data_IF_647091296444
#
_entry.id   IF_647091296444
#
_cell.length_a   1.000
_cell.length_b   1.000
_cell.length_c   1.000
_cell.angle_alpha   90.00
_cell.angle_beta   90.00
_cell.angle_gamma   90.00
#
_symmetry.space_group_name_H-M   'P 1'
#
loop_
_entity.id
_entity.type
_entity.pdbx_description
1 polymer ?
#
# COMPACT_ATOMS: atom_id res chain seq x y z
N UNK A 1 -14.98 -23.89 1.02
CA UNK A 1 -14.69 -23.69 -0.33
C UNK A 1 -14.26 -22.16 0.27
N UNK A 2 -12.90 -22.22 0.11
CA UNK A 2 -12.37 -20.65 0.53
C UNK A 2 -12.41 -19.87 -0.79
N UNK A 3 -12.98 -18.44 -0.23
CA UNK A 3 -13.39 -17.61 -0.76
C UNK A 3 -12.05 -16.73 -1.27
N UNK A 4 -12.20 -16.84 -2.70
CA UNK A 4 -11.12 -15.83 -3.36
C UNK A 4 -10.96 -14.22 -2.91
N UNK A 5 -9.80 -13.85 -2.43
CA UNK A 5 -9.48 -12.40 -2.03
C UNK A 5 -10.30 -11.52 -2.76
N UNK A 6 -10.72 -10.17 -2.39
CA UNK A 6 -11.26 -9.03 -3.00
C UNK A 6 -10.35 -9.05 -3.85
N UNK A 7 -8.93 -9.01 -3.45
CA UNK A 7 -7.95 -8.07 -4.06
C UNK A 7 -6.44 -9.35 -4.15
N UNK A 8 -6.42 -9.63 -5.17
CA UNK A 8 -5.22 -10.68 -6.08
C UNK A 8 -3.50 -9.93 -5.93
N UNK A 9 -3.27 -9.50 -4.85
CA UNK A 9 -1.94 -8.76 -5.02
C UNK A 9 -1.06 -9.70 -6.26
N UNK A 10 -0.82 -11.21 -6.20
CA UNK A 10 0.30 -11.72 -7.08
C UNK A 10 -0.26 -11.74 -8.46
N UNK A 11 -1.36 -11.35 -8.42
CA UNK A 11 -2.31 -11.48 -10.07
C UNK A 11 -2.01 -10.16 -10.86
N UNK A 12 -2.61 -9.03 -10.03
CA UNK A 12 -2.01 -7.73 -10.10
C UNK A 12 -1.20 -7.01 -10.70
N UNK A 13 0.62 -7.55 -9.55
CA UNK A 13 1.91 -7.65 -10.26
C UNK A 13 2.39 -8.49 -11.24
N UNK A 14 1.34 -9.88 -11.75
CA UNK A 14 1.43 -10.47 -12.88
C UNK A 14 0.98 -9.90 -13.94
N UNK A 15 0.01 -9.02 -13.96
CA UNK A 15 -0.60 -7.86 -15.09
C UNK A 15 0.34 -7.10 -15.22
N UNK A 16 0.73 -6.26 -14.32
CA UNK A 16 2.03 -5.24 -14.25
C UNK A 16 3.33 -5.74 -14.32
N UNK A 17 3.28 -7.11 -14.69
CA UNK A 17 4.93 -7.40 -15.26
C UNK A 17 5.67 -6.99 -13.97
N UNK A 18 5.40 -7.55 -12.73
CA UNK A 18 5.58 -7.49 -11.41
C UNK A 18 6.85 -6.46 -11.89
N UNK A 19 6.43 -4.92 -11.73
CA UNK A 19 6.84 -3.74 -11.36
C UNK A 19 6.11 -3.15 -10.25
N UNK A 20 6.27 -3.27 -8.71
CA UNK A 20 5.27 -3.34 -7.63
C UNK A 20 5.59 -1.25 -8.03
N UNK A 21 6.05 -0.35 -8.58
CA UNK A 21 5.81 0.74 -8.57
C UNK A 21 4.86 1.14 -10.15
N UNK A 22 4.48 0.19 -10.94
CA UNK A 22 3.76 0.72 -11.95
C UNK A 22 2.10 -0.03 -11.02
N UNK A 23 2.25 -1.15 -10.42
CA UNK A 23 1.02 -1.37 -9.48
C UNK A 23 0.63 -0.61 -9.15
N UNK A 24 1.20 0.03 -7.95
CA UNK A 24 0.85 1.05 -6.61
C UNK A 24 0.08 2.45 -7.84
N UNK A 25 1.18 2.61 -9.00
CA UNK A 25 0.35 3.83 -9.72
C UNK A 25 -0.88 3.40 -9.86
N UNK A 26 -1.05 2.37 -10.41
CA UNK A 26 -2.23 1.41 -11.00
C UNK A 26 -3.43 1.63 -9.89
N UNK A 27 -3.04 1.01 -8.89
CA UNK A 27 -4.04 1.25 -7.16
C UNK A 27 -4.61 2.42 -7.50
N UNK A 28 -3.18 3.60 -6.94
CA UNK A 28 -3.94 4.98 -7.26
C UNK A 28 -5.08 5.63 -7.82
N UNK A 29 -4.38 5.26 -8.63
CA UNK A 29 -5.09 5.59 -10.14
C UNK A 29 -6.84 5.09 -9.94
N UNK A 30 -6.60 4.30 -9.63
CA UNK A 30 -8.27 3.06 -9.99
C UNK A 30 -8.97 4.19 -8.90
N UNK A 31 -8.18 4.22 -7.51
CA UNK A 31 -9.16 5.03 -6.56
C UNK A 31 -9.50 6.12 -6.78
N UNK A 32 -8.53 6.74 -7.12
CA UNK A 32 -8.47 8.34 -7.41
C UNK A 32 -10.02 8.58 -8.49
N UNK A 33 -10.17 7.98 -9.51
CA UNK A 33 -11.11 7.70 -10.60
C UNK A 33 -12.77 6.86 -10.37
N UNK A 34 -12.48 6.41 -9.01
CA UNK A 34 -13.63 5.65 -8.11
C UNK A 34 -14.38 6.31 -7.07
N UNK A 35 -13.33 7.02 -6.70
CA UNK A 35 -13.39 7.62 -5.62
C UNK A 35 -15.13 8.66 -4.85
N UNK A 36 -15.57 8.59 -6.02
CA UNK A 36 -17.08 8.99 -5.52
C UNK A 36 -17.73 8.24 -5.51
N UNK A 37 -17.67 6.70 -5.63
CA UNK A 37 -18.35 5.26 -5.61
C UNK A 37 -18.74 5.17 -4.39
N UNK A 38 -17.98 5.53 -3.20
CA UNK A 38 -17.32 5.20 -1.68
C UNK A 38 -18.63 5.93 -1.11
N UNK A 39 -19.45 7.02 -2.05
CA UNK A 39 -20.46 8.09 -1.16
C UNK A 39 -21.80 7.45 -2.03
N UNK A 40 -21.63 6.70 -3.04
CA UNK A 40 -22.83 6.43 -3.68
C UNK A 40 -23.69 5.42 -3.15
N UNK A 41 -24.77 5.65 -3.02
CA UNK A 41 -26.11 5.01 -2.56
C UNK A 41 -26.87 3.59 -3.45
N UNK A 42 -26.84 4.44 -3.98
CA UNK A 42 -27.63 3.72 -5.36
C UNK A 42 -26.93 3.76 -7.38
N UNK A 43 -27.13 2.56 -7.38
CA UNK A 43 -27.03 2.94 -8.73
C UNK A 43 -28.05 2.29 -10.25
N UNK A 44 -28.06 3.10 -10.95
CA UNK A 44 -28.84 3.37 -12.11
C UNK A 44 -28.47 1.98 -13.24
N UNK A 45 -29.30 1.24 -13.62
CA UNK A 45 -28.54 -0.37 -14.75
C UNK A 45 -27.99 0.20 -15.80
N UNK A 46 -27.85 1.31 -16.41
CA UNK A 46 -27.27 2.23 -17.40
C UNK A 46 -25.80 2.88 -16.60
N UNK A 47 -25.76 3.35 -15.25
CA UNK A 47 -24.77 3.35 -14.52
C UNK A 47 -24.06 2.06 -14.58
N UNK A 48 -24.74 1.36 -13.89
CA UNK A 48 -23.60 0.24 -13.54
C UNK A 48 -23.01 -0.71 -14.64
N UNK A 49 -24.22 -0.80 -15.92
CA UNK A 49 -23.60 -1.41 -17.40
C UNK A 49 -22.40 -0.49 -17.43
N UNK A 50 -22.28 1.55 -17.63
CA UNK A 50 -21.53 1.66 -18.29
C UNK A 50 -19.70 1.18 -17.08
N UNK A 51 -19.96 1.33 -15.84
CA UNK A 51 -19.36 1.13 -15.09
C UNK A 51 -18.70 -0.56 -14.99
N UNK A 52 -19.46 -1.67 -15.22
CA UNK A 52 -18.94 -2.71 -15.73
C UNK A 52 -18.53 -2.83 -17.41
N UNK A 53 -18.59 -1.82 -17.90
CA UNK A 53 -17.81 -2.02 -19.13
C UNK A 53 -16.49 -1.57 -19.01
N UNK A 54 -16.29 -0.63 -18.24
CA UNK A 54 -15.38 0.06 -18.17
C UNK A 54 -14.17 -0.90 -16.70
N UNK A 55 -14.55 -1.62 -16.09
CA UNK A 55 -13.97 -2.18 -15.16
C UNK A 55 -13.52 -3.81 -15.54
N UNK A 56 -14.53 -4.61 -16.70
CA UNK A 56 -13.82 -5.27 -17.29
C UNK A 56 -12.66 -5.76 -17.69
N UNK A 57 -12.14 -4.56 -18.21
CA UNK A 57 -10.56 -4.21 -18.78
C UNK A 57 -9.83 -3.68 -17.86
N UNK A 58 -10.59 -2.70 -16.88
CA UNK A 58 -9.20 -2.06 -15.95
C UNK A 58 -9.04 -2.58 -14.49
N UNK A 59 -10.30 -3.66 -13.58
CA UNK A 59 -9.93 -4.02 -12.52
C UNK A 59 -8.90 -4.96 -12.38
N UNK A 60 -8.69 -6.29 -13.25
CA UNK A 60 -8.23 -7.35 -13.70
C UNK A 60 -6.35 -6.68 -13.13
N UNK A 61 -5.77 -5.50 -14.05
CA UNK A 61 -4.95 -4.70 -13.22
C UNK A 61 -4.51 -4.42 -11.54
N UNK A 62 -5.62 -4.02 -10.88
CA UNK A 62 -5.72 -3.90 -9.79
C UNK A 62 -5.70 -5.17 -8.91
N UNK A 63 -5.60 -6.62 -9.59
CA UNK A 63 -5.63 -7.68 -8.84
C UNK A 63 -7.13 -7.87 -8.48
N UNK A 64 -8.27 -7.23 -8.54
CA UNK A 64 -9.97 -7.60 -8.77
C UNK A 64 -10.88 -7.76 -9.17
N UNK A 65 -10.09 -9.26 -9.11
CA UNK A 65 -11.03 -10.32 -10.12
C UNK A 65 -12.04 -10.85 -10.04
N UNK A 66 -12.62 -10.74 -8.67
CA UNK A 66 -14.27 -10.81 -8.42
C UNK A 66 -14.70 -9.76 -9.12
N UNK A 67 -14.11 -8.60 -9.39
CA UNK A 67 -14.59 -7.40 -9.83
C UNK A 67 -14.86 -7.50 -11.27
N UNK A 68 -13.54 -7.66 -11.87
CA UNK A 68 -13.95 -7.99 -13.20
C UNK A 68 -14.50 -8.58 -13.91
N UNK A 69 -15.10 -10.23 -13.43
CA UNK A 69 -15.65 -11.28 -13.33
C UNK A 69 -17.19 -10.58 -13.51
N UNK A 70 -17.88 -10.13 -12.14
CA UNK A 70 -18.90 -9.49 -12.45
C UNK A 70 -19.15 -8.69 -13.00
N UNK A 71 -18.13 -7.86 -13.19
CA UNK A 71 -18.54 -6.56 -14.45
C UNK A 71 -18.42 -6.98 -15.97
N UNK A 72 -17.58 -8.32 -16.11
CA UNK A 72 -18.04 -9.14 -17.63
C UNK A 72 -19.35 -9.45 -17.55
N UNK A 73 -19.55 -9.93 -16.65
CA UNK A 73 -21.35 -10.47 -16.62
C UNK A 73 -22.83 -9.55 -17.04
N UNK A 74 -22.38 -8.24 -16.44
CA UNK A 74 -22.79 -7.07 -16.33
C UNK A 74 -22.75 -5.93 -17.90
N UNK A 75 -21.50 -6.18 -18.58
CA UNK A 75 -21.35 -5.28 -19.88
C UNK A 75 -21.76 -5.89 -20.55
N UNK A 76 -21.87 -4.65 -21.62
CA UNK A 76 -23.00 -5.15 -22.92
C UNK A 76 -22.24 -6.62 -23.48
N UNK A 77 -22.70 -7.46 -24.15
CA UNK A 77 -23.97 -7.14 -24.88
C UNK A 77 -25.09 -7.95 -24.00
N UNK A 78 -24.53 -7.92 -22.65
CA UNK A 78 -25.38 -8.40 -21.26
C UNK A 78 -27.01 -7.73 -21.81
N UNK A 79 -28.09 -8.12 -21.12
CA UNK A 79 -29.49 -7.25 -20.68
C UNK A 79 -28.76 -6.00 -19.78
N UNK A 80 -29.94 -4.92 -19.24
CA UNK A 80 -29.61 -3.85 -18.35
C UNK A 80 -29.69 -4.52 -17.00
N UNK A 81 -28.45 -4.29 -16.39
CA UNK A 81 -28.72 -4.71 -14.80
C UNK A 81 -29.87 -4.91 -13.91
N UNK A 82 -30.66 -5.67 -13.38
CA UNK A 82 -31.39 -5.48 -12.50
C UNK A 82 -31.11 -4.36 -11.24
N UNK A 83 -31.81 -4.11 -11.01
CA UNK A 83 -31.72 -2.83 -9.18
C UNK A 83 -30.97 -3.94 -8.28
N UNK A 84 -30.87 -5.53 -8.09
CA UNK A 84 -30.00 -6.52 -7.51
C UNK A 84 -28.62 -6.57 -7.72
N UNK A 85 -28.92 -6.55 -9.27
CA UNK A 85 -27.54 -6.43 -9.76
C UNK A 85 -26.43 -5.19 -9.97
N UNK A 86 -27.02 -4.31 -9.62
CA UNK A 86 -26.43 -3.22 -10.12
C UNK A 86 -26.11 -2.67 -8.24
N UNK A 87 -26.83 -2.98 -6.92
CA UNK A 87 -26.63 -2.67 -6.03
C UNK A 87 -25.66 -3.95 -5.56
N UNK A 88 -25.32 -5.37 -6.21
CA UNK A 88 -24.28 -6.23 -5.67
C UNK A 88 -23.12 -5.82 -6.11
N UNK A 89 -23.05 -4.87 -8.12
CA UNK A 89 -21.77 -4.44 -8.23
C UNK A 89 -21.16 -3.26 -7.10
N UNK A 90 -22.07 -2.25 -6.71
CA UNK A 90 -21.68 -1.24 -6.15
C UNK A 90 -21.00 -1.81 -5.10
N UNK A 91 -21.62 -2.78 -4.27
CA UNK A 91 -21.12 -3.38 -2.67
C UNK A 91 -19.75 -3.92 -3.06
N UNK A 92 -19.59 -4.56 -4.16
CA UNK A 92 -18.30 -5.11 -4.56
C UNK A 92 -17.62 -4.71 -4.69
N UNK A 93 -17.47 -3.09 -5.68
CA UNK A 93 -17.08 -2.05 -5.67
C UNK A 93 -16.33 -1.52 -4.44
N UNK A 94 -17.26 -1.07 -3.96
CA UNK A 94 -16.91 -0.27 -2.45
C UNK A 94 -16.28 -1.01 -1.42
N UNK A 95 -15.91 -2.18 -1.40
CA UNK A 95 -15.23 -3.10 -0.83
C UNK A 95 -14.01 -3.23 -1.51
N UNK A 96 -13.97 -3.42 -2.47
CA UNK A 96 -12.81 -3.70 -3.67
C UNK A 96 -11.80 -1.82 -3.51
N UNK A 97 -12.49 -0.73 -3.68
CA UNK A 97 -11.71 0.39 -3.35
C UNK A 97 -11.16 0.39 -2.06
N UNK A 98 -12.07 -0.03 -1.16
CA UNK A 98 -12.18 0.41 0.75
C UNK A 98 -10.40 -0.45 0.68
N UNK A 99 -10.54 -1.86 0.12
CA UNK A 99 -8.97 -2.89 0.30
C UNK A 99 -7.90 -2.15 -0.61
N UNK A 100 -8.37 -1.81 -1.49
CA UNK A 100 -7.24 -0.98 -2.18
C UNK A 100 -6.58 0.13 -1.59
N UNK A 101 -7.47 1.20 -0.96
CA UNK A 101 -7.25 2.13 0.19
C UNK A 101 -6.18 1.47 1.28
N UNK A 102 -6.55 0.53 2.26
CA UNK A 102 -6.24 -0.37 2.54
C UNK A 102 -4.71 -0.84 2.96
N UNK A 103 -4.21 -1.46 1.24
CA UNK A 103 -3.20 -1.83 0.49
C UNK A 103 -1.51 -0.26 0.62
N UNK A 104 -2.67 0.46 -0.55
CA UNK A 104 -1.89 1.85 -0.13
C UNK A 104 -1.43 2.19 0.69
N UNK A 105 -2.13 2.35 2.07
CA UNK A 105 -1.89 2.74 2.93
C UNK A 105 -0.46 2.13 3.86
N UNK A 106 -1.13 1.03 3.87
CA UNK A 106 -0.09 -0.47 4.21
C UNK A 106 1.51 -0.50 3.65
N UNK A 107 1.20 -0.34 1.79
CA UNK A 107 2.59 0.32 1.27
C UNK A 107 3.33 1.67 1.54
N UNK A 108 2.44 2.43 1.56
CA UNK A 108 2.93 3.88 1.74
C UNK A 108 3.82 3.98 3.22
N UNK A 109 3.35 3.20 4.25
CA UNK A 109 4.29 2.59 5.40
C UNK A 109 5.23 2.12 4.54
N UNK A 110 5.32 1.03 4.53
CA UNK A 110 6.52 0.42 3.76
C UNK A 110 7.75 1.12 3.12
N UNK A 111 7.34 1.63 2.09
CA UNK A 111 7.99 2.77 1.10
C UNK A 111 8.29 4.05 1.53
N UNK A 112 8.23 4.64 2.67
CA UNK A 112 8.34 5.80 3.40
C UNK A 112 9.29 5.60 4.51
N UNK A 113 8.99 4.41 5.16
CA UNK A 113 10.16 3.58 5.73
C UNK A 113 11.22 2.68 5.44
N UNK A 114 11.40 2.71 4.06
CA UNK A 114 12.71 2.17 3.08
C UNK A 114 13.77 3.41 2.73
N UNK A 115 12.89 4.60 2.83
CA UNK A 115 13.26 5.91 2.26
C UNK A 115 14.07 6.82 3.11
N UNK A 116 13.22 6.23 4.58
CA UNK A 116 13.95 6.78 5.90
C UNK A 116 15.08 6.63 6.35
N UNK A 117 15.00 4.63 6.45
CA UNK A 117 16.77 4.46 6.79
C UNK A 117 17.32 4.32 6.16
N UNK A 118 17.45 4.40 4.82
CA UNK A 118 18.36 4.70 3.64
C UNK A 118 18.90 6.24 4.22
N UNK A 119 18.21 7.39 4.14
CA UNK A 119 18.45 8.79 3.93
C UNK A 119 19.11 8.89 5.65
N UNK A 120 18.91 8.14 6.69
CA UNK A 120 18.96 7.98 7.55
C UNK A 120 20.86 7.80 7.59
N UNK A 121 20.61 6.50 7.39
CA UNK A 121 22.69 5.98 7.06
C UNK A 121 23.28 6.69 6.09
N UNK A 122 22.33 7.38 5.14
CA UNK A 122 23.41 8.35 4.10
C UNK A 122 23.90 9.64 4.53
N UNK A 123 23.04 10.56 5.79
CA UNK A 123 23.37 11.43 6.49
C UNK A 123 24.11 11.24 7.20
N UNK A 124 24.33 10.12 7.97
CA UNK A 124 25.21 9.75 9.22
C UNK A 124 26.47 9.51 8.56
N UNK A 125 26.42 9.08 7.41
CA UNK A 125 27.98 8.70 6.48
C UNK A 125 28.43 10.46 5.97
N UNK A 126 27.30 11.10 5.73
CA UNK A 126 28.06 12.53 5.76
C UNK A 126 28.60 13.59 6.34
N UNK A 127 28.36 12.97 7.90
CA UNK A 127 28.48 13.45 9.16
C UNK A 127 27.75 14.87 9.26
N UNK A 128 26.50 14.75 8.86
CA UNK A 128 25.15 16.05 8.61
C UNK A 128 24.81 15.41 9.58
N UNK A 129 24.70 17.18 10.36
CA UNK A 129 23.95 17.82 11.88
C UNK A 129 22.21 17.38 11.57
N UNK A 130 21.70 17.18 10.08
CA UNK A 130 20.46 16.91 9.93
C UNK A 130 20.23 15.28 10.10
N UNK A 131 20.91 14.81 10.58
CA UNK A 131 20.76 13.24 10.98
C UNK A 131 19.99 13.18 12.52
N UNK A 132 20.11 14.16 13.31
CA UNK A 132 19.39 14.37 14.37
C UNK A 132 18.19 14.56 14.56
N UNK A 133 17.46 15.59 13.53
CA UNK A 133 16.39 15.33 13.15
C UNK A 133 15.14 14.88 12.25
N UNK A 134 15.85 14.13 11.48
CA UNK A 134 15.92 13.17 10.73
C UNK A 134 15.55 11.34 11.69
N UNK A 135 16.78 11.22 12.68
CA UNK A 135 16.30 10.52 13.71
C UNK A 135 14.92 10.27 14.63
N UNK A 136 14.72 11.26 14.59
CA UNK A 136 12.87 11.81 15.37
C UNK A 136 11.91 11.32 14.58
N UNK A 137 12.26 11.72 13.03
CA UNK A 137 11.13 10.88 12.04
C UNK A 137 11.06 9.73 11.61
N UNK A 138 12.45 9.32 12.01
CA UNK A 138 12.45 7.69 11.86
C UNK A 138 12.33 6.64 13.02
N UNK A 139 12.48 7.25 14.56
CA UNK A 139 12.26 6.94 15.09
C UNK A 139 10.71 6.79 15.03
N UNK A 140 9.70 7.50 15.26
CA UNK A 140 8.36 7.47 14.68
C UNK A 140 7.93 6.43 13.84
N UNK A 141 8.66 6.38 12.90
CA UNK A 141 7.96 5.38 11.89
C UNK A 141 8.75 4.15 11.69
N UNK A 142 10.32 4.10 11.22
CA UNK A 142 10.89 2.46 10.93
C UNK A 142 11.04 2.27 12.14
N UNK A 143 11.76 2.45 13.23
CA UNK A 143 12.01 2.36 14.35
C UNK A 143 11.31 2.09 15.99
N UNK A 144 9.70 2.62 15.48
CA UNK A 144 8.48 2.61 16.63
C UNK A 144 8.56 1.16 17.41
N UNK A 145 9.23 0.22 16.78
CA UNK A 145 9.31 -0.89 18.19
C UNK A 145 10.13 -1.49 18.13
N UNK A 146 11.50 -0.20 18.44
CA UNK A 146 12.85 -0.50 18.86
C UNK A 146 12.58 -0.19 20.24
N UNK A 147 13.75 -1.27 20.78
CA UNK A 147 13.93 -0.70 22.65
C UNK A 147 14.45 0.96 23.03
N UNK A 148 13.70 1.40 23.77
CA UNK A 148 13.82 3.22 23.74
C UNK A 148 15.47 3.11 24.24
N UNK A 149 16.23 2.00 24.82
CA UNK A 149 17.74 2.08 25.12
C UNK A 149 18.44 2.27 24.09
N UNK A 150 18.35 1.77 23.17
CA UNK A 150 18.66 1.42 21.86
C UNK A 150 18.67 2.82 21.27
N UNK A 151 17.73 3.28 20.87
CA UNK A 151 17.08 4.58 20.96
C UNK A 151 17.90 5.98 21.24
N UNK A 152 18.11 5.67 22.39
CA UNK A 152 18.69 6.64 23.35
C UNK A 152 20.40 6.85 23.09
N UNK A 153 20.96 5.76 22.84
CA UNK A 153 22.02 5.38 22.69
C UNK A 153 22.66 5.88 21.48
N UNK A 154 21.55 5.74 20.21
CA UNK A 154 22.03 6.35 18.79
C UNK A 154 21.62 8.36 19.09
N UNK A 155 20.92 8.63 19.94
CA UNK A 155 21.32 9.68 20.03
C UNK A 155 22.06 10.33 20.95
N UNK A 156 22.61 9.95 21.77
CA UNK A 156 23.46 10.17 22.38
C UNK A 156 25.12 10.19 21.86
N UNK A 157 25.20 9.35 20.77
CA UNK A 157 26.58 9.16 19.97
C UNK A 157 26.38 10.59 19.02
N UNK A 158 24.94 10.58 18.55
CA UNK A 158 24.59 11.92 17.64
C UNK A 158 24.53 13.20 18.49
N UNK A 159 24.53 13.76 19.27
CA UNK A 159 24.54 14.62 20.58
C UNK A 159 26.28 14.78 20.75
N UNK A 160 26.95 13.56 20.72
CA UNK A 160 28.66 13.67 20.68
C UNK A 160 29.28 14.32 19.49
N UNK A 161 28.70 14.07 18.49
CA UNK A 161 29.02 14.45 16.81
C UNK A 161 29.76 12.75 16.95
N UNK A 162 29.64 12.09 17.22
CA UNK A 162 30.18 10.78 16.77
C UNK A 162 29.19 9.53 15.92
N UNK A 163 28.99 10.47 14.24
CA UNK A 163 28.32 10.25 13.48
C UNK A 163 28.66 8.37 13.16
N UNK A 164 29.80 7.97 12.95
CA UNK A 164 30.49 6.58 13.35
C UNK A 164 29.61 5.50 13.97
N UNK A 165 29.67 6.05 15.11
CA UNK A 165 29.21 5.13 16.76
C UNK A 165 27.48 5.14 16.25
N UNK A 166 26.77 5.93 15.86
CA UNK A 166 25.41 6.12 15.62
C UNK A 166 25.10 5.13 14.56
N UNK A 167 25.56 5.53 13.34
CA UNK A 167 25.83 4.73 12.30
C UNK A 167 25.99 2.96 12.38
N UNK A 168 26.50 2.91 13.21
CA UNK A 168 26.78 1.13 13.67
C UNK A 168 25.94 0.68 14.54
N UNK A 169 25.39 1.57 15.30
CA UNK A 169 24.09 1.22 16.16
C UNK A 169 23.11 0.97 15.27
N UNK A 170 22.46 1.98 14.49
CA UNK A 170 21.37 2.05 13.83
C UNK A 170 21.87 0.81 12.49
N UNK A 171 22.95 0.27 12.39
CA UNK A 171 23.10 -0.89 11.40
C UNK A 171 22.82 -1.93 12.19
N UNK A 172 23.11 -2.21 13.66
CA UNK A 172 23.30 -3.37 14.66
C UNK A 172 22.08 -3.55 14.86
N UNK A 173 21.17 -2.85 15.12
CA UNK A 173 19.80 -3.15 15.40
C UNK A 173 18.78 -2.89 14.20
N UNK A 174 19.24 -2.67 13.16
CA UNK A 174 18.45 -3.58 11.63
C UNK A 174 19.04 -4.91 11.67
N UNK A 175 19.96 -5.58 12.09
CA UNK A 175 20.37 -6.76 11.55
C UNK A 175 19.79 -7.88 12.61
N UNK A 176 19.97 -7.15 13.93
CA UNK A 176 18.79 -7.92 15.42
C UNK A 176 17.14 -7.95 14.98
N UNK A 177 17.09 -6.86 14.51
CA UNK A 177 15.41 -6.80 14.71
C UNK A 177 15.07 -7.83 12.95
N UNK A 178 15.60 -7.75 12.20
CA UNK A 178 15.44 -8.62 10.67
C UNK A 178 15.17 -10.10 11.16
N UNK A 179 15.81 -11.05 12.22
CA UNK A 179 16.19 -11.99 12.07
C UNK A 179 14.97 -12.74 13.46
N UNK A 180 14.17 -11.06 14.28
CA UNK A 180 13.35 -11.95 15.06
C UNK A 180 12.43 -11.65 14.27
N UNK A 181 12.20 -10.98 12.63
CA UNK A 181 10.85 -11.26 11.91
C UNK A 181 10.83 -12.62 11.55
N UNK A 182 12.17 -13.36 11.20
CA UNK A 182 12.27 -14.29 10.33
C UNK A 182 11.79 -16.19 11.62
N UNK A 183 11.89 -15.83 12.77
CA UNK A 183 11.72 -16.85 13.35
C UNK A 183 10.57 -16.88 14.25
N UNK A 184 9.12 -16.00 13.43
CA UNK A 184 7.71 -16.05 13.82
C UNK A 184 7.09 -16.84 12.91
#
# INVERSE_FOLDING_TARGET
MTSSPLLDVDYGLTVCQHKQTLYHSVLESFVQQHAALLRCETLTGEQAQELAHNWKSTAPACGARSLADLATSLAPPAPLPSAGQSQQLLELAQDTLKQIQAQLNSSNNAVKTTSLTKELLQKLEQHNLSAVTLLNSWASCDAAHWPDDDLADIELALQAFDFERAKQLVMQGLISHQDDTNKE
#
